data_IF_512319057638
#
_entry.id   IF_512319057638
#
_cell.length_a   1.000
_cell.length_b   1.000
_cell.length_c   1.000
_cell.angle_alpha   90.00
_cell.angle_beta   90.00
_cell.angle_gamma   90.00
#
_symmetry.space_group_name_H-M   'P 1'
#
loop_
_entity.id
_entity.type
_entity.pdbx_description
1 polymer ?
#
# COMPACT_ATOMS: atom_id res chain seq x y z
N UNK A 1 8.99 -22.72 -4.94
CA UNK A 1 7.85 -22.00 -6.13
C UNK A 1 7.26 -20.47 -5.59
N UNK A 2 7.50 -20.20 -6.97
CA UNK A 2 6.88 -18.41 -6.25
C UNK A 2 5.09 -18.69 -6.92
N UNK A 3 4.65 -18.00 -5.45
CA UNK A 3 3.13 -18.19 -5.70
C UNK A 3 2.32 -16.89 -6.73
N UNK A 4 1.98 -17.74 -7.52
CA UNK A 4 1.19 -16.42 -8.41
C UNK A 4 0.21 -15.20 -7.57
N UNK A 5 -0.33 -15.72 -6.29
CA UNK A 5 -1.22 -14.96 -5.95
C UNK A 5 -0.57 -13.69 -4.86
N UNK A 6 1.15 -13.55 -4.60
CA UNK A 6 1.54 -12.95 -3.85
C UNK A 6 2.40 -11.98 -4.64
N UNK A 7 3.06 -11.03 -4.17
CA UNK A 7 3.60 -9.88 -4.82
C UNK A 7 5.12 -10.04 -4.21
N UNK A 8 6.09 -10.00 -4.37
CA UNK A 8 7.48 -9.82 -3.97
C UNK A 8 8.13 -8.86 -2.42
N UNK A 9 6.92 -8.63 -1.92
CA UNK A 9 6.50 -7.47 -1.06
C UNK A 9 6.53 -7.99 -0.32
N UNK A 10 7.40 -7.69 1.54
CA UNK A 10 7.16 -7.99 2.54
C UNK A 10 6.48 -6.78 3.42
N UNK A 11 5.15 -7.51 4.35
CA UNK A 11 5.15 -6.26 5.00
C UNK A 11 5.83 -5.87 6.30
N UNK A 12 5.76 -5.16 7.04
CA UNK A 12 6.50 -4.82 8.22
C UNK A 12 6.95 -6.15 9.14
N UNK A 13 5.90 -6.81 9.25
CA UNK A 13 6.18 -8.13 9.58
C UNK A 13 7.27 -9.57 8.85
N UNK A 14 7.68 -9.11 7.75
CA UNK A 14 8.25 -9.82 7.18
C UNK A 14 7.53 -11.13 6.21
N UNK A 15 5.73 -10.43 6.26
CA UNK A 15 5.19 -11.68 5.13
C UNK A 15 4.87 -11.05 4.19
N UNK A 16 5.14 -11.95 3.02
CA UNK A 16 4.58 -11.63 1.70
C UNK A 16 3.06 -10.92 1.70
N UNK A 17 2.91 -9.87 1.13
CA UNK A 17 1.48 -9.86 0.50
C UNK A 17 0.95 -10.44 -0.49
N UNK A 18 -0.20 -10.82 -0.27
CA UNK A 18 -0.91 -11.00 -1.56
C UNK A 18 -1.56 -9.93 -2.15
N UNK A 19 -1.70 -10.45 -3.69
CA UNK A 19 -2.79 -9.37 -4.19
C UNK A 19 -3.97 -9.04 -3.42
N UNK A 20 -5.13 -8.51 -3.61
CA UNK A 20 -5.96 -7.65 -3.28
C UNK A 20 -6.75 -7.82 -1.57
N UNK A 21 -5.36 -8.28 -0.66
CA UNK A 21 -5.32 -8.09 0.52
C UNK A 21 -5.32 -6.80 1.11
N UNK A 22 -6.36 -5.79 1.59
CA UNK A 22 -6.24 -4.77 2.40
C UNK A 22 -5.06 -4.58 3.21
N UNK A 23 -4.43 -3.85 2.76
CA UNK A 23 -2.89 -2.96 3.84
C UNK A 23 -3.42 -2.00 4.24
N UNK A 24 -3.13 -1.58 5.80
CA UNK A 24 -2.43 -0.50 6.19
C UNK A 24 -1.61 -0.17 5.94
N UNK A 25 -1.90 1.60 5.38
CA UNK A 25 -0.22 1.93 4.96
C UNK A 25 0.08 3.13 5.10
N UNK A 26 1.42 3.42 5.40
CA UNK A 26 1.96 5.04 5.49
C UNK A 26 2.14 5.56 4.10
N UNK A 27 1.73 6.72 4.06
CA UNK A 27 2.14 8.06 3.15
C UNK A 27 2.90 9.01 3.37
N UNK A 28 4.13 9.19 3.36
CA UNK A 28 4.69 10.48 4.23
C UNK A 28 5.18 11.15 2.77
N UNK A 29 4.11 12.35 3.36
CA UNK A 29 3.71 13.85 2.61
C UNK A 29 4.42 14.81 2.92
N UNK A 30 4.98 16.31 1.83
CA UNK A 30 5.42 17.50 2.69
C UNK A 30 4.01 17.79 2.37
N UNK A 31 3.96 19.11 3.68
CA UNK A 31 3.08 19.78 3.70
C UNK A 31 3.91 21.38 4.11
N UNK A 32 3.92 21.97 3.81
CA UNK A 32 4.52 23.19 3.49
C UNK A 32 6.17 23.00 4.52
N UNK A 33 6.23 23.11 5.17
CA UNK A 33 7.97 22.72 5.78
C UNK A 33 7.66 21.61 6.91
N UNK A 34 6.78 20.92 6.99
CA UNK A 34 6.89 19.49 7.35
C UNK A 34 6.54 18.80 6.51
N UNK A 35 7.18 17.24 7.32
CA UNK A 35 6.88 15.94 6.61
C UNK A 35 5.54 15.59 7.26
N UNK A 36 4.08 15.11 6.45
CA UNK A 36 2.97 14.75 7.72
C UNK A 36 2.79 12.98 7.34
N UNK A 37 2.37 12.34 8.12
CA UNK A 37 2.26 11.02 8.36
C UNK A 37 0.80 10.72 7.87
N UNK A 38 0.50 10.26 6.66
CA UNK A 38 -0.46 9.97 5.85
C UNK A 38 -1.33 8.56 6.41
N UNK A 39 -2.31 7.94 6.73
CA UNK A 39 -2.61 6.33 6.61
C UNK A 39 -3.73 6.08 5.69
N UNK A 40 -3.43 5.59 4.75
CA UNK A 40 -4.61 4.79 4.09
C UNK A 40 -4.64 3.18 4.24
N UNK A 41 -5.92 3.18 3.39
CA UNK A 41 -5.96 1.28 3.27
C UNK A 41 -5.91 1.58 1.98
N UNK A 42 -5.10 0.08 1.26
CA UNK A 42 -4.79 0.21 -0.08
C UNK A 42 -5.06 -1.25 -0.53
N UNK A 43 -4.75 -1.58 -1.28
CA UNK A 43 -5.02 -3.18 -1.47
C UNK A 43 -3.44 -3.15 -3.19
N UNK A 44 -3.03 -4.35 -3.51
CA UNK A 44 -2.11 -4.45 -4.45
C UNK A 44 -2.91 -5.11 -5.20
N UNK A 45 -2.65 -4.32 -6.68
CA UNK A 45 -3.23 -5.36 -7.78
C UNK A 45 -2.29 -5.32 -9.08
N UNK A 46 -2.49 -6.42 -9.46
CA UNK A 46 -1.02 -6.91 -10.68
C UNK A 46 -1.90 -6.15 -11.80
N UNK A 47 -0.87 -5.38 -12.76
CA UNK A 47 -1.70 -5.30 -14.01
C UNK A 47 0.18 -5.34 -15.15
N UNK A 48 -0.83 -5.48 -16.32
CA UNK A 48 0.44 -5.60 -17.43
C UNK A 48 1.84 -4.33 -17.41
N UNK A 49 1.85 -3.26 -16.93
CA UNK A 49 2.59 -2.33 -16.79
C UNK A 49 2.92 -2.54 -15.52
N UNK A 50 2.78 -3.04 -14.68
CA UNK A 50 3.48 -3.23 -13.27
C UNK A 50 2.47 -3.51 -12.11
N UNK A 51 2.68 -3.39 -10.87
CA UNK A 51 2.41 -3.46 -9.72
C UNK A 51 1.38 -1.83 -9.43
N UNK A 52 0.21 -1.83 -8.79
CA UNK A 52 -0.06 -0.68 -8.59
C UNK A 52 -1.23 -0.56 -6.84
N UNK A 53 -1.15 0.49 -6.16
CA UNK A 53 -2.19 0.37 -5.26
C UNK A 53 -3.41 0.77 -5.84
N UNK A 54 -4.42 0.20 -5.38
CA UNK A 54 -5.48 0.55 -5.38
C UNK A 54 -5.68 1.13 -3.94
N UNK A 55 -6.83 2.59 -3.76
CA UNK A 55 -6.72 2.65 -2.59
C UNK A 55 -8.22 2.45 -2.15
N UNK A 56 -8.48 2.15 -1.17
CA UNK A 56 -9.55 1.93 -0.63
C UNK A 56 -10.40 2.83 0.21
N UNK A 57 -9.32 3.93 1.41
CA UNK A 57 -9.90 4.60 2.10
C UNK A 57 -8.66 5.75 2.75
N UNK A 58 -9.34 6.47 2.55
CA UNK A 58 -8.26 8.10 2.57
C UNK A 58 -7.98 7.97 4.01
N UNK A 59 -6.89 9.06 3.70
CA UNK A 59 -5.75 9.27 5.40
C UNK A 59 -7.35 10.16 6.26
N UNK A 60 -8.10 10.26 5.92
CA UNK A 60 -9.94 10.17 7.26
C UNK A 60 -10.76 9.32 7.03
N UNK A 61 -10.50 7.90 7.14
CA UNK A 61 -10.97 6.57 7.00
C UNK A 61 -12.20 6.42 6.12
N UNK A 62 -12.48 7.79 5.07
CA UNK A 62 -13.65 7.70 4.38
C UNK A 62 -12.94 6.97 3.04
N UNK A 63 -14.13 6.39 2.61
CA UNK A 63 -14.07 5.38 1.18
C UNK A 63 -13.23 6.36 0.29
N UNK A 64 -12.40 5.89 -0.81
CA UNK A 64 -11.98 6.59 -1.83
C UNK A 64 -11.57 5.51 -2.76
N UNK A 65 -10.98 6.07 -4.33
CA UNK A 65 -11.34 5.28 -5.04
C UNK A 65 -10.11 6.14 -6.62
N UNK A 66 -8.75 5.56 -6.12
CA UNK A 66 -7.86 6.29 -6.81
C UNK A 66 -6.54 4.64 -6.77
N UNK A 67 -5.84 5.37 -7.73
CA UNK A 67 -5.15 4.28 -7.81
C UNK A 67 -3.56 5.03 -8.06
N UNK A 68 -2.34 4.52 -7.48
CA UNK A 68 -1.00 4.81 -7.95
C UNK A 68 0.11 4.01 -8.23
N UNK A 69 0.91 4.24 -9.26
CA UNK A 69 1.81 2.76 -9.51
C UNK A 69 3.03 2.72 -7.98
N UNK A 70 2.82 1.90 -8.15
CA UNK A 70 3.81 0.95 -6.87
C UNK A 70 5.23 1.95 -6.62
N UNK A 71 6.28 2.14 -7.44
CA UNK A 71 7.24 2.93 -7.87
C UNK A 71 6.94 4.28 -7.46
N UNK A 72 5.58 5.07 -7.93
CA UNK A 72 5.46 6.59 -7.58
C UNK A 72 5.19 6.98 -5.83
N UNK A 73 5.41 6.24 -5.39
CA UNK A 73 4.78 6.02 -3.66
C UNK A 73 6.04 6.20 -2.96
N UNK A 74 6.42 7.00 -2.03
CA UNK A 74 7.59 6.87 -1.11
C UNK A 74 7.33 6.42 -0.05
N UNK A 75 7.48 4.96 -0.09
CA UNK A 75 7.37 3.81 1.05
C UNK A 75 8.28 3.06 1.27
N UNK A 76 7.95 2.32 2.01
CA UNK A 76 8.92 1.03 2.50
C UNK A 76 8.02 0.05 3.27
N UNK A 77 8.97 -1.12 3.26
CA UNK A 77 8.29 -2.52 3.70
C UNK A 77 7.52 -2.47 5.14
N UNK A 78 8.47 -1.28 6.02
CA UNK A 78 8.15 -0.75 7.58
C UNK A 78 6.59 -0.16 7.79
N UNK A 79 6.28 0.58 6.22
CA UNK A 79 5.14 1.58 6.63
C UNK A 79 3.98 0.15 6.01
N UNK A 80 4.34 -0.65 5.76
CA UNK A 80 3.12 -1.86 5.19
C UNK A 80 2.46 -2.51 6.54
N UNK A 81 0.94 -2.85 6.80
CA UNK A 81 0.94 -3.83 7.37
C UNK A 81 -0.70 -4.31 6.77
N UNK A 82 -0.37 -6.07 6.68
CA UNK A 82 -1.68 -6.26 6.73
C UNK A 82 -2.78 -6.75 7.66
N UNK A 83 -4.53 -5.91 7.07
CA UNK A 83 -5.09 -5.55 8.14
C UNK A 83 -6.27 -7.09 8.41
N UNK A 84 -5.72 -7.47 9.37
CA UNK A 84 -6.38 -9.04 9.84
C UNK A 84 -7.73 -8.66 10.52
N UNK A 85 -8.63 -9.14 10.21
CA UNK A 85 -9.96 -9.39 10.76
C UNK A 85 -10.38 -10.67 11.61
#
# INVERSE_FOLDING_TARGET
MKNKDYTDICDMNGELIPYGVPLDFTWWAFSGYSEVELHYVAKIRKRKSGDIFEFIKDHRGEDCHFTHKLTSLNWCSDDLEILRE
#
